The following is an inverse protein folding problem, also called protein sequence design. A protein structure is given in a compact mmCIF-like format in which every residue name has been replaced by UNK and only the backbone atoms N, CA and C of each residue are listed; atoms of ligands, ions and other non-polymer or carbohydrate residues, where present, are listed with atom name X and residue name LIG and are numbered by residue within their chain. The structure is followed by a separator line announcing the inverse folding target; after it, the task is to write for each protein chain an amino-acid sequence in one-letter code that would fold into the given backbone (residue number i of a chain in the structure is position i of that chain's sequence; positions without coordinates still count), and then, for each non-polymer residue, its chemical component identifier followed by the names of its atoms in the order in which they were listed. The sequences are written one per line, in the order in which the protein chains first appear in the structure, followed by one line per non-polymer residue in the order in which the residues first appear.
data_IF_975569805190
#
_entry.id   IF_975569805190
#
_cell.length_a   1.000
_cell.length_b   1.000
_cell.length_c   1.000
_cell.angle_alpha   90.00
_cell.angle_beta   90.00
_cell.angle_gamma   90.00
#
_symmetry.space_group_name_H-M   'P 1'
#
loop_
_entity.id
_entity.type
_entity.pdbx_description
1 polymer ?
#
# COMPACT_ATOMS: atom_id res chain seq x y z
N UNK A 1 -23.58 33.65 -27.05
CA UNK A 1 -22.15 34.19 -26.08
C UNK A 1 -22.52 33.49 -24.36
N UNK A 2 -22.17 32.09 -24.58
CA UNK A 2 -22.33 31.48 -23.21
C UNK A 2 -21.09 31.80 -21.29
N UNK A 3 -21.98 32.76 -20.75
CA UNK A 3 -21.31 32.95 -19.34
C UNK A 3 -19.71 32.09 -19.45
N UNK A 4 -18.37 32.51 -18.84
CA UNK A 4 -17.92 31.92 -18.30
C UNK A 4 -18.22 30.95 -17.25
N UNK A 5 -18.78 30.06 -17.35
CA UNK A 5 -19.13 29.10 -15.95
C UNK A 5 -18.53 29.25 -14.95
N UNK A 6 -18.78 29.42 -13.58
CA UNK A 6 -17.99 30.29 -12.65
C UNK A 6 -17.27 28.53 -12.17
N UNK A 7 -15.91 29.04 -11.18
CA UNK A 7 -14.83 28.22 -10.99
C UNK A 7 -15.03 26.58 -10.43
N UNK A 8 -16.18 27.00 -9.46
CA UNK A 8 -17.08 26.04 -8.76
C UNK A 8 -17.54 24.58 -9.24
N UNK A 9 -17.96 24.58 -10.34
CA UNK A 9 -18.84 23.52 -11.31
C UNK A 9 -17.51 23.00 -12.13
N UNK A 10 -16.76 23.26 -12.09
CA UNK A 10 -15.02 22.60 -13.42
C UNK A 10 -14.39 22.06 -11.97
N UNK A 11 -14.29 22.06 -10.74
CA UNK A 11 -14.42 21.12 -9.64
C UNK A 11 -15.04 20.24 -9.22
N UNK A 12 -16.66 20.81 -9.26
CA UNK A 12 -17.68 19.51 -9.43
C UNK A 12 -17.63 18.56 -10.26
N UNK A 13 -17.17 18.92 -11.64
CA UNK A 13 -17.01 17.61 -12.76
C UNK A 13 -16.00 17.14 -12.39
N UNK A 14 -14.71 17.83 -12.28
CA UNK A 14 -13.32 17.62 -12.33
C UNK A 14 -13.48 16.44 -11.02
N UNK A 15 -14.36 16.20 -10.07
CA UNK A 15 -14.45 15.62 -8.93
C UNK A 15 -15.08 14.15 -9.06
N UNK A 16 -16.09 14.08 -10.01
CA UNK A 16 -17.10 12.71 -10.32
C UNK A 16 -16.06 12.33 -11.73
N UNK A 17 -15.61 12.75 -12.34
CA UNK A 17 -14.64 12.71 -13.25
C UNK A 17 -13.67 11.81 -12.46
N UNK A 18 -12.90 12.07 -11.64
CA UNK A 18 -11.77 11.76 -11.37
C UNK A 18 -12.10 10.32 -10.13
N UNK A 19 -13.33 10.31 -9.40
CA UNK A 19 -14.17 9.17 -8.86
C UNK A 19 -14.71 8.23 -9.74
N UNK A 20 -14.84 8.54 -10.96
CA UNK A 20 -15.25 7.33 -12.31
C UNK A 20 -13.83 6.51 -13.00
N UNK A 21 -12.43 7.90 -13.05
CA UNK A 21 -11.91 7.24 -13.49
C UNK A 21 -10.90 6.04 -12.63
N UNK A 22 -10.87 6.83 -11.05
CA UNK A 22 -9.93 5.89 -10.52
C UNK A 22 -10.79 4.43 -10.04
N UNK A 23 -12.33 4.73 -10.07
CA UNK A 23 -13.16 2.72 -9.84
C UNK A 23 -13.16 2.65 -10.93
N UNK A 24 -13.39 2.83 -12.14
CA UNK A 24 -13.54 2.30 -13.29
C UNK A 24 -12.01 1.35 -13.68
N UNK A 25 -10.99 1.82 -13.05
CA UNK A 25 -9.30 1.77 -13.50
C UNK A 25 -9.08 0.76 -12.11
N UNK A 26 -9.53 0.64 -10.89
CA UNK A 26 -9.41 -0.45 -10.06
C UNK A 26 -10.30 -1.09 -10.24
N UNK A 27 -11.50 -1.84 -10.47
CA UNK A 27 -12.47 -2.54 -11.01
C UNK A 27 -12.08 -3.22 -12.48
N UNK A 28 -11.20 -2.77 -13.31
CA UNK A 28 -10.53 -2.93 -14.71
C UNK A 28 -9.19 -4.24 -13.98
N UNK A 29 -8.98 -3.75 -12.88
CA UNK A 29 -7.63 -3.77 -12.37
C UNK A 29 -7.64 -5.47 -11.78
N UNK A 30 -8.82 -5.05 -10.90
CA UNK A 30 -8.94 -6.82 -10.11
C UNK A 30 -9.48 -7.58 -10.89
N UNK A 31 -10.46 -7.65 -11.62
CA UNK A 31 -11.11 -8.21 -12.33
C UNK A 31 -10.60 -8.46 -13.38
N UNK A 32 -9.36 -8.26 -14.21
CA UNK A 32 -8.24 -8.95 -15.03
C UNK A 32 -7.50 -10.08 -14.20
N UNK A 33 -6.82 -9.47 -13.18
CA UNK A 33 -6.34 -10.58 -12.17
C UNK A 33 -7.12 -11.58 -11.96
N UNK A 34 -8.03 -11.51 -11.22
CA UNK A 34 -9.19 -12.37 -11.07
C UNK A 34 -9.51 -13.34 -12.41
N UNK A 35 -9.39 -12.67 -13.49
CA UNK A 35 -10.20 -13.59 -14.85
C UNK A 35 -8.63 -14.33 -14.92
N UNK A 36 -7.50 -13.73 -15.05
CA UNK A 36 -6.06 -14.83 -15.03
C UNK A 36 -6.24 -16.07 -14.28
N UNK A 37 -6.32 -15.43 -12.64
CA UNK A 37 -6.39 -16.70 -12.01
C UNK A 37 -7.05 -18.24 -12.13
N UNK A 38 -9.03 -17.52 -12.58
CA UNK A 38 -9.30 -18.47 -12.89
C UNK A 38 -9.73 -18.84 -14.10
N UNK A 39 -9.03 -18.59 -14.86
CA UNK A 39 -8.42 -18.67 -16.65
C UNK A 39 -7.33 -19.83 -16.43
N UNK A 40 -6.37 -20.05 -15.69
CA UNK A 40 -5.37 -20.56 -15.01
C UNK A 40 -5.82 -22.30 -14.07
N UNK A 41 -7.27 -21.88 -13.47
CA UNK A 41 -7.25 -23.12 -13.17
C UNK A 41 -7.72 -22.91 -11.41
N UNK A 42 -7.17 -21.84 -10.55
CA UNK A 42 -7.52 -20.89 -9.75
C UNK A 42 -8.69 -20.39 -9.03
N UNK A 43 -8.97 -20.13 -8.39
CA UNK A 43 -10.07 -19.18 -7.56
C UNK A 43 -9.82 -17.84 -7.21
N UNK A 44 -8.00 -18.22 -7.20
CA UNK A 44 -7.67 -16.96 -6.48
C UNK A 44 -6.20 -17.07 -6.77
N UNK A 45 -4.90 -16.09 -6.31
CA UNK A 45 -3.62 -16.40 -7.34
C UNK A 45 -3.04 -17.25 -6.84
N UNK A 46 -2.99 -17.14 -5.20
CA UNK A 46 -2.56 -18.86 -4.74
C UNK A 46 -3.09 -20.36 -4.89
N UNK A 47 -4.50 -19.96 -4.82
CA UNK A 47 -4.99 -21.51 -5.50
C UNK A 47 -4.38 -21.58 -7.33
N UNK A 48 -4.68 -20.55 -7.71
CA UNK A 48 -3.53 -20.84 -9.36
C UNK A 48 -2.59 -21.64 -8.92
N UNK A 49 -1.50 -20.39 -8.59
CA UNK A 49 -0.05 -21.54 -8.06
C UNK A 49 -0.12 -22.47 -7.90
N UNK A 50 -0.64 -22.91 -6.47
CA UNK A 50 -0.98 -24.08 -5.95
C UNK A 50 -0.55 -25.16 -7.01
N UNK A 51 -2.35 -25.20 -8.01
CA UNK A 51 -2.59 -25.82 -9.57
C UNK A 51 -1.43 -26.11 -9.90
N UNK A 52 -0.70 -25.06 -10.32
CA UNK A 52 0.36 -25.37 -11.18
C UNK A 52 1.69 -26.39 -10.74
N UNK A 53 2.27 -26.94 -12.22
CA UNK A 53 3.89 -27.68 -12.23
C UNK A 53 4.89 -27.10 -11.18
N UNK A 54 5.49 -27.41 -10.24
CA UNK A 54 6.73 -26.80 -9.82
C UNK A 54 7.53 -26.09 -10.85
N UNK A 55 7.82 -26.37 -12.16
CA UNK A 55 8.75 -25.58 -13.00
C UNK A 55 7.46 -24.09 -13.18
N UNK A 56 5.98 -24.38 -13.38
CA UNK A 56 5.56 -22.92 -13.41
C UNK A 56 5.53 -22.05 -12.52
N UNK A 57 5.82 -22.85 -11.28
CA UNK A 57 5.65 -21.60 -10.53
C UNK A 57 7.05 -21.10 -10.10
N UNK A 58 7.87 -21.25 -10.85
CA UNK A 58 9.07 -20.03 -11.15
C UNK A 58 8.65 -19.78 -12.53
N UNK A 59 8.65 -20.43 -13.40
CA UNK A 59 8.91 -19.63 -14.56
C UNK A 59 7.68 -18.36 -14.84
N UNK A 60 6.37 -18.55 -14.21
CA UNK A 60 5.62 -17.30 -13.91
C UNK A 60 6.05 -16.19 -13.66
N UNK A 61 6.29 -16.41 -12.29
CA UNK A 61 7.21 -15.28 -11.89
C UNK A 61 8.23 -14.78 -12.53
N UNK A 62 9.46 -15.43 -13.33
CA UNK A 62 10.29 -14.74 -14.21
C UNK A 62 9.47 -14.23 -15.45
N UNK A 63 8.66 -14.58 -15.95
CA UNK A 63 8.33 -14.33 -17.02
C UNK A 63 7.19 -12.84 -17.03
N UNK A 64 6.76 -12.71 -15.96
CA UNK A 64 6.02 -11.84 -14.95
C UNK A 64 7.00 -10.33 -15.04
N UNK A 65 8.20 -10.72 -13.86
CA UNK A 65 9.50 -10.10 -13.50
C UNK A 65 9.90 -9.50 -15.08
N UNK A 66 10.56 -10.51 -15.89
CA UNK A 66 10.73 -10.01 -17.27
C UNK A 66 10.13 -8.82 -17.87
N UNK A 67 8.67 -9.28 -18.06
CA UNK A 67 7.52 -8.73 -19.16
C UNK A 67 7.63 -7.17 -18.16
N UNK A 68 7.27 -7.01 -17.03
CA UNK A 68 7.52 -5.80 -15.83
C UNK A 68 8.76 -4.74 -16.39
N UNK A 69 10.03 -5.58 -16.22
CA UNK A 69 11.29 -5.09 -16.46
C UNK A 69 11.45 -4.17 -17.93
N UNK A 70 10.54 -5.16 -18.78
CA UNK A 70 10.46 -4.29 -20.22
C UNK A 70 9.33 -3.02 -20.70
N UNK A 71 8.50 -3.45 -19.72
CA UNK A 71 7.70 -2.30 -19.55
C UNK A 71 8.15 -1.23 -18.86
N UNK A 72 8.68 -1.12 -17.74
CA UNK A 72 10.07 -0.13 -17.15
C UNK A 72 10.49 0.34 -17.91
N UNK A 73 11.17 -0.31 -18.64
CA UNK A 73 12.58 0.44 -19.80
C UNK A 73 11.53 1.32 -20.58
N UNK A 74 10.55 0.87 -21.10
CA UNK A 74 9.70 1.30 -22.06
C UNK A 74 8.97 2.87 -21.33
N UNK A 75 8.26 2.84 -19.90
CA UNK A 75 8.02 3.63 -19.05
C UNK A 75 9.27 4.76 -18.50
N UNK A 76 10.72 4.49 -18.58
CA UNK A 76 11.46 4.82 -18.18
C UNK A 76 12.39 6.41 -19.78
N UNK A 77 11.69 5.95 -20.81
CA UNK A 77 11.40 6.66 -21.94
C UNK A 77 10.69 8.35 -21.90
N UNK A 78 10.26 7.98 -20.74
CA UNK A 78 8.72 9.28 -20.26
C UNK A 78 9.68 10.02 -19.43
N UNK A 79 9.88 11.08 -19.79
CA UNK A 79 11.03 12.34 -18.76
C UNK A 79 10.45 12.72 -16.91
N UNK A 80 9.68 11.85 -16.97
CA UNK A 80 8.46 12.68 -15.62
C UNK A 80 8.49 11.33 -14.30
N UNK A 81 8.28 11.89 -13.52
CA UNK A 81 8.96 10.93 -12.65
C UNK A 81 7.31 9.44 -12.12
N UNK A 82 7.29 8.53 -11.33
CA UNK A 82 5.74 7.85 -11.23
C UNK A 82 6.32 7.24 -9.96
N UNK A 83 4.93 6.51 -9.23
CA UNK A 83 5.17 6.59 -8.06
C UNK A 83 4.25 7.04 -7.16
N UNK A 84 4.09 6.54 -5.89
CA UNK A 84 3.55 7.13 -4.78
C UNK A 84 4.14 8.63 -4.39
N UNK A 85 5.11 8.13 -3.99
CA UNK A 85 6.33 9.61 -3.50
C UNK A 85 6.07 10.54 -4.87
N UNK A 86 6.57 10.56 -6.03
CA UNK A 86 5.96 11.35 -6.98
C UNK A 86 4.78 12.20 -6.83
N UNK A 87 3.87 11.31 -6.60
CA UNK A 87 2.34 12.11 -6.29
C UNK A 87 2.50 13.08 -5.41
N UNK A 88 2.74 12.67 -4.67
CA UNK A 88 3.21 13.31 -3.27
C UNK A 88 3.92 14.63 -3.29
N UNK A 89 4.96 14.45 -3.94
CA UNK A 89 5.93 15.62 -4.44
C UNK A 89 5.03 16.95 -5.17
N UNK A 90 4.41 16.14 -6.54
CA UNK A 90 3.26 16.96 -7.33
C UNK A 90 2.50 17.44 -6.73
N UNK A 91 1.67 17.07 -5.62
CA UNK A 91 0.63 17.46 -4.75
C UNK A 91 1.24 18.37 -3.75
N UNK A 92 2.17 18.26 -2.73
CA UNK A 92 2.78 19.38 -2.21
C UNK A 92 3.73 20.25 -3.09
N UNK A 93 4.66 20.97 -3.59
CA UNK A 93 5.22 21.09 -4.41
C UNK A 93 4.05 22.08 -5.28
N UNK A 94 3.30 21.60 -5.69
CA UNK A 94 2.44 22.45 -6.54
C UNK A 94 2.73 22.09 -7.91
N UNK A 95 3.69 21.15 -8.24
CA UNK A 95 4.19 20.28 -9.15
C UNK A 95 3.14 19.58 -10.13
N UNK A 96 1.55 20.08 -10.07
CA UNK A 96 0.53 19.19 -10.43
C UNK A 96 0.57 18.25 -11.94
N UNK A 97 1.88 17.82 -12.36
CA UNK A 97 2.10 17.09 -13.55
C UNK A 97 2.10 15.74 -13.65
N UNK A 98 1.31 14.68 -13.80
CA UNK A 98 0.90 13.15 -13.34
C UNK A 98 1.63 12.68 -14.37
N UNK A 99 2.52 12.25 -14.87
CA UNK A 99 2.25 11.73 -16.39
C UNK A 99 1.13 10.48 -16.49
N UNK A 100 -0.10 10.87 -17.59
CA UNK A 100 -0.70 9.68 -17.69
C UNK A 100 -0.11 8.02 -17.74
N UNK A 101 0.35 8.59 -18.99
CA UNK A 101 1.62 7.49 -19.67
C UNK A 101 1.66 6.40 -19.07
N UNK A 102 2.81 7.36 -18.67
CA UNK A 102 4.00 6.59 -17.40
C UNK A 102 3.50 6.37 -16.04
N UNK A 103 1.79 6.24 -15.86
CA UNK A 103 1.42 5.71 -14.78
C UNK A 103 0.37 4.54 -15.34
N UNK A 104 -0.18 4.51 -16.65
CA UNK A 104 -0.83 3.55 -17.23
C UNK A 104 0.41 2.31 -17.67
N UNK A 105 1.39 2.51 -18.08
CA UNK A 105 2.86 1.92 -17.77
C UNK A 105 3.48 0.90 -16.78
N UNK A 106 3.52 1.83 -15.73
CA UNK A 106 3.83 1.38 -14.76
C UNK A 106 2.60 0.43 -14.08
N UNK A 107 1.14 0.79 -13.83
CA UNK A 107 0.06 -0.05 -13.88
C UNK A 107 -0.16 -1.54 -14.15
N UNK A 108 0.40 -1.33 -15.97
CA UNK A 108 0.78 -2.33 -16.92
C UNK A 108 1.96 -3.74 -16.41
N UNK A 109 2.88 -2.86 -16.08
CA UNK A 109 4.02 -3.94 -15.43
C UNK A 109 3.99 -4.29 -14.01
N UNK A 110 2.93 -3.66 -13.36
CA UNK A 110 2.74 -4.27 -11.65
C UNK A 110 1.73 -5.29 -12.37
N UNK A 111 0.97 -5.32 -13.08
CA UNK A 111 -0.20 -6.04 -13.50
C UNK A 111 1.01 -7.33 -14.02
N UNK A 112 1.53 -7.10 -15.12
CA UNK A 112 2.12 -8.51 -15.54
C UNK A 112 2.90 -9.13 -14.53
N UNK A 113 3.58 -8.51 -13.34
CA UNK A 113 4.46 -9.11 -12.58
C UNK A 113 3.62 -9.68 -11.48
N UNK A 114 2.35 -8.91 -11.21
CA UNK A 114 1.30 -9.72 -9.82
C UNK A 114 0.75 -11.21 -10.70
N UNK A 115 -0.03 -10.97 -11.96
CA UNK A 115 -0.42 -12.29 -12.52
C UNK A 115 0.66 -13.32 -13.47
N UNK A 116 1.57 -12.81 -13.05
CA UNK A 116 3.13 -14.11 -12.74
C UNK A 116 3.16 -14.54 -11.70
N UNK A 117 2.63 -14.07 -10.31
CA UNK A 117 2.15 -14.53 -8.99
C UNK A 117 3.88 -13.63 -8.31
N UNK A 118 4.22 -12.88 -8.55
CA UNK A 118 5.24 -11.83 -8.07
C UNK A 118 4.55 -11.31 -6.34
N UNK A 119 5.30 -11.21 -5.69
CA UNK A 119 5.15 -10.96 -4.41
C UNK A 119 5.12 -9.27 -4.18
N UNK A 120 3.85 -8.95 -5.29
CA UNK A 120 3.92 -7.13 -5.23
C UNK A 120 2.14 -6.85 -4.88
N UNK A 121 1.76 -5.52 -3.52
CA UNK A 121 1.23 -4.76 -3.71
C UNK A 121 0.66 -4.49 -5.25
N UNK A 122 -0.73 -4.23 -5.21
CA UNK A 122 -1.50 -3.42 -5.68
C UNK A 122 -1.60 -2.35 -6.10
N UNK A 123 -1.41 -1.62 -4.58
CA UNK A 123 -2.13 -0.04 -4.20
C UNK A 123 -1.31 0.86 -5.07
N UNK A 124 0.19 1.25 -4.83
CA UNK A 124 1.15 1.96 -5.96
C UNK A 124 0.11 2.62 -7.41
N UNK A 125 0.18 1.18 -7.86
CA UNK A 125 -0.74 1.60 -9.58
C UNK A 125 -2.16 2.69 -9.20
N UNK A 126 -3.05 1.84 -8.13
CA UNK A 126 -3.95 1.99 -7.95
C UNK A 126 -4.27 3.27 -7.54
N UNK A 127 -3.52 4.33 -6.57
CA UNK A 127 -3.58 5.20 -6.09
C UNK A 127 -2.74 6.16 -7.38
N UNK A 128 -1.63 5.74 -7.82
CA UNK A 128 -0.78 6.21 -9.09
C UNK A 128 -2.37 6.80 -10.15
N UNK A 129 -3.03 6.16 -10.59
CA UNK A 129 -3.77 6.60 -11.82
C UNK A 129 -4.69 7.33 -10.86
N UNK A 130 -5.48 7.20 -10.08
CA UNK A 130 -6.09 7.71 -9.27
C UNK A 130 -5.72 9.40 -9.47
N UNK A 131 -4.63 9.61 -8.86
CA UNK A 131 -3.79 10.93 -9.34
C UNK A 131 -4.07 11.38 -10.60
N UNK A 132 -3.35 10.17 -11.71
CA UNK A 132 -3.29 10.75 -13.23
C UNK A 132 -4.80 10.70 -13.65
N UNK A 133 -5.69 10.68 -13.06
CA UNK A 133 -7.17 11.23 -13.34
C UNK A 133 -7.41 11.92 -13.18
N UNK A 134 -6.79 12.92 -11.53
CA UNK A 134 -6.61 14.08 -11.81
C UNK A 134 -5.97 14.73 -12.84
N UNK A 135 -5.00 14.70 -13.09
CA UNK A 135 -4.26 15.27 -13.96
C UNK A 135 -4.91 15.54 -15.15
N UNK A 136 -5.96 14.41 -15.58
CA UNK A 136 -6.82 14.14 -16.45
C UNK A 136 -7.36 15.28 -16.95
N UNK A 137 -8.26 15.65 -15.58
CA UNK A 137 -9.43 16.14 -14.97
C UNK A 137 -8.96 18.06 -15.67
N UNK A 138 -7.63 17.57 -14.34
CA UNK A 138 -6.91 19.44 -14.67
C UNK A 138 -6.69 19.84 -16.01
N UNK A 139 -6.16 18.90 -17.01
CA UNK A 139 -5.93 19.30 -18.10
C UNK A 139 -7.31 19.73 -18.93
N UNK A 140 -8.31 18.72 -18.94
CA UNK A 140 -9.68 18.61 -19.82
C UNK A 140 -10.41 19.93 -19.45
N UNK A 141 -10.49 20.71 -18.08
CA UNK A 141 -11.09 21.20 -17.50
C UNK A 141 -10.42 22.51 -17.29
N UNK A 142 -9.42 22.36 -17.59
CA UNK A 142 -7.98 23.57 -17.67
C UNK A 142 -8.49 24.55 -15.78
N UNK A 143 -8.26 23.82 -14.87
CA UNK A 143 -8.24 24.18 -13.83
C UNK A 143 -6.82 24.48 -13.36
N UNK A 144 -6.66 25.57 -12.39
CA UNK A 144 -5.78 26.56 -11.61
C UNK A 144 -5.22 25.89 -10.77
N UNK A 145 -3.82 25.84 -10.29
CA UNK A 145 -2.98 24.98 -9.99
C UNK A 145 -3.39 24.50 -8.03
N UNK A 146 -3.88 25.66 -7.46
CA UNK A 146 -4.41 25.51 -6.38
C UNK A 146 -5.64 24.12 -6.05
N UNK A 147 -6.83 24.41 -7.49
CA UNK A 147 -7.65 23.36 -7.61
C UNK A 147 -7.46 22.24 -8.42
N UNK A 148 -6.50 22.13 -8.41
CA UNK A 148 -5.46 21.06 -9.61
C UNK A 148 -5.02 20.44 -8.12
N UNK A 149 -3.93 20.75 -7.24
CA UNK A 149 -3.75 19.93 -6.21
C UNK A 149 -4.87 19.51 -5.26
N UNK A 150 -5.90 19.99 -5.16
CA UNK A 150 -6.97 19.69 -4.34
C UNK A 150 -8.11 18.08 -5.07
N UNK A 151 -7.75 18.08 -6.66
CA UNK A 151 -8.05 17.38 -7.43
C UNK A 151 -7.48 16.33 -7.48
N UNK A 152 -6.02 15.85 -7.73
CA UNK A 152 -5.20 14.86 -7.98
C UNK A 152 -5.32 14.60 -5.89
N UNK A 153 -5.13 15.25 -4.90
CA UNK A 153 -5.31 14.61 -3.88
C UNK A 153 -6.55 13.57 -3.68
N UNK A 154 -7.71 14.46 -4.34
CA UNK A 154 -9.29 13.71 -3.72
C UNK A 154 -9.21 12.23 -5.04
N UNK A 155 -8.05 12.44 -5.94
CA UNK A 155 -7.79 11.13 -7.17
C UNK A 155 -7.24 10.21 -6.38
N UNK A 156 -6.13 10.52 -5.57
CA UNK A 156 -5.28 9.59 -4.43
C UNK A 156 -6.07 9.28 -3.35
N UNK A 157 -6.83 9.55 -2.97
CA UNK A 157 -7.66 9.27 -2.59
C UNK A 157 -9.15 7.99 -2.81
N UNK A 158 -9.57 8.71 -4.07
CA UNK A 158 -10.12 7.70 -4.90
C UNK A 158 -9.48 6.33 -5.24
N UNK A 159 -8.51 6.63 -5.72
CA UNK A 159 -7.56 5.23 -6.03
C UNK A 159 -7.09 4.30 -4.98
N UNK A 160 -7.07 4.86 -3.46
CA UNK A 160 -6.96 3.86 -2.31
C UNK A 160 -8.36 3.39 -2.19
N UNK A 161 -9.77 4.27 -1.85
CA UNK A 161 -10.58 3.91 -1.59
C UNK A 161 -11.25 2.46 -2.20
N UNK A 162 -11.18 2.92 -3.55
CA UNK A 162 -11.41 1.55 -4.42
C UNK A 162 -10.30 0.12 -4.64
N UNK A 163 -8.93 0.87 -4.31
CA UNK A 163 -8.15 -0.90 -4.28
C UNK A 163 -8.69 -1.41 -3.00
N UNK A 164 -9.14 -0.74 -1.73
CA UNK A 164 -9.15 -1.42 -0.43
C UNK A 164 -11.08 -1.44 -0.05
N UNK A 165 -11.98 -0.96 -0.34
CA UNK A 165 -13.47 -0.66 0.10
C UNK A 165 -13.11 0.06 1.24
N UNK A 166 -12.19 1.17 1.79
CA UNK A 166 -11.70 2.10 3.22
C UNK A 166 -11.67 3.88 2.74
N UNK A 167 -12.84 3.67 2.31
CA UNK A 167 -13.23 5.63 2.24
C UNK A 167 -12.71 6.11 3.59
N UNK A 168 -12.74 5.81 4.95
CA UNK A 168 -12.63 6.49 5.66
C UNK A 168 -11.46 6.88 5.92
N UNK A 169 -10.42 5.55 5.67
CA UNK A 169 -8.97 5.19 5.68
C UNK A 169 -8.42 5.93 4.66
N UNK A 170 -8.57 5.91 3.37
CA UNK A 170 -8.42 6.86 2.26
C UNK A 170 -8.62 8.65 2.20
N UNK A 171 -9.16 8.80 3.06
CA UNK A 171 -9.17 10.35 3.02
C UNK A 171 -8.15 10.81 4.79
N UNK A 172 -8.20 9.97 5.37
CA UNK A 172 -6.98 10.17 6.31
C UNK A 172 -5.23 9.50 5.68
N UNK A 173 -5.35 8.68 4.90
CA UNK A 173 -4.38 8.25 4.06
C UNK A 173 -3.79 9.79 3.36
N UNK A 174 -4.62 10.39 2.54
CA UNK A 174 -4.18 11.51 1.96
C UNK A 174 -3.89 13.07 3.08
N UNK A 175 -4.40 12.84 4.05
CA UNK A 175 -4.45 14.26 5.57
C UNK A 175 -3.21 13.74 5.94
N UNK A 176 -2.83 12.67 6.57
CA UNK A 176 -1.46 12.29 7.50
C UNK A 176 -0.55 11.87 6.56
N UNK A 177 -0.39 11.58 5.16
CA UNK A 177 0.43 10.50 4.23
C UNK A 177 0.72 11.28 3.36
N UNK A 178 -0.37 11.85 2.98
CA UNK A 178 -0.09 12.65 1.13
C UNK A 178 0.40 13.97 1.04
N UNK A 179 -0.80 14.71 1.63
CA UNK A 179 -0.45 16.48 1.85
C UNK A 179 0.46 16.72 3.15
N UNK A 180 -0.43 15.63 4.70
CA UNK A 180 0.58 16.24 6.04
C UNK A 180 -0.82 17.97 6.10
N UNK A 181 0.14 18.53 7.04
CA UNK A 181 -0.75 19.36 8.15
C UNK A 181 -2.01 19.86 6.72
N UNK A 182 -3.30 19.54 7.97
CA UNK A 182 -4.17 19.69 7.05
C UNK A 182 -4.50 21.53 6.28
N UNK A 183 -4.36 20.85 5.04
CA UNK A 183 -5.38 22.06 4.29
C UNK A 183 -6.80 21.63 4.43
N UNK A 184 -7.73 22.36 5.46
CA UNK A 184 -8.67 22.07 5.62
C UNK A 184 -10.08 21.85 4.39
N UNK A 185 -9.56 22.77 3.62
CA UNK A 185 -10.18 23.19 2.07
C UNK A 185 -10.08 21.91 1.38
N UNK A 186 -8.90 20.83 1.29
CA UNK A 186 -9.55 20.11 1.06
C UNK A 186 -9.41 18.56 1.05
N UNK A 187 -10.25 18.32 2.59
CA UNK A 187 -10.88 17.64 3.04
C UNK A 187 -11.95 17.19 2.42
N UNK A 188 -12.85 18.27 2.06
CA UNK A 188 -14.66 18.16 1.92
C UNK A 188 -14.24 17.40 0.36
N UNK A 189 -13.98 18.18 -0.72
CA UNK A 189 -13.80 17.51 -1.74
C UNK A 189 -13.00 16.24 -2.11
N UNK A 190 -11.88 15.99 -0.89
CA UNK A 190 -11.51 14.67 -1.26
C UNK A 190 -12.64 13.44 -0.47
N UNK A 191 -12.99 13.81 0.46
CA UNK A 191 -14.58 12.97 1.07
C UNK A 191 -15.23 12.61 -0.04
N UNK A 192 -15.75 13.60 -0.79
CA UNK A 192 -16.69 13.28 -1.75
C UNK A 192 -16.58 12.36 -3.10
N UNK A 193 -15.26 12.99 -3.40
CA UNK A 193 -14.66 11.93 -4.61
C UNK A 193 -14.60 10.55 -3.78
N UNK A 194 -14.04 10.15 -2.27
CA UNK A 194 -13.73 8.94 -2.62
C UNK A 194 -15.08 8.40 -2.08
N UNK A 195 -15.87 9.05 -1.16
CA UNK A 195 -17.43 8.69 -1.17
C UNK A 195 -17.68 7.98 -3.05
N UNK A 196 -17.74 8.79 -3.49
CA UNK A 196 -18.24 8.67 -4.93
C UNK A 196 -17.68 7.23 -5.43
N UNK A 197 -16.32 7.28 -5.60
CA UNK A 197 -15.34 6.25 -5.80
C UNK A 197 -15.69 4.73 -5.73
N UNK A 198 -16.04 4.98 -3.87
CA UNK A 198 -16.62 3.70 -3.13
C UNK A 198 -17.59 2.99 -3.34
N UNK A 199 -18.78 4.33 -3.41
CA UNK A 199 -19.67 3.33 -4.38
C UNK A 199 -19.48 3.15 -5.80
N UNK A 200 -18.99 3.50 -6.38
CA UNK A 200 -19.13 2.86 -8.10
C UNK A 200 -17.95 1.36 -7.91
N UNK A 201 -17.15 1.16 -6.76
CA UNK A 201 -16.40 0.18 -6.71
C UNK A 201 -17.47 -1.54 -5.94
N UNK A 202 -18.47 -0.36 -5.26
CA UNK A 202 -19.44 -1.24 -4.26
C UNK A 202 -19.97 -1.97 -5.12
N UNK A 203 -20.79 -0.95 -5.94
CA UNK A 203 -21.96 -1.55 -6.82
C UNK A 203 -20.80 -2.81 -7.76
N UNK A 204 -19.88 -2.94 -8.48
CA UNK A 204 -19.50 -3.68 -8.97
C UNK A 204 -18.88 -4.71 -8.48
N UNK A 205 -18.69 -4.99 -7.04
CA UNK A 205 -17.31 -5.69 -6.72
C UNK A 205 -17.85 -6.32 -5.34
N UNK A 206 -19.23 -5.21 -4.66
CA UNK A 206 -20.15 -5.89 -3.46
C UNK A 206 -19.48 -4.75 -2.15
N UNK A 207 -20.42 -4.73 -0.95
CA UNK A 207 -20.37 -3.97 -0.04
C UNK A 207 -19.70 -4.00 1.04
N UNK A 208 -19.55 -5.72 1.04
CA UNK A 208 -18.50 -6.43 2.21
C UNK A 208 -17.30 -5.92 2.52
N UNK A 209 -16.81 -6.08 3.33
CA UNK A 209 -14.95 -5.58 4.13
C UNK A 209 -14.08 -6.51 3.32
N UNK A 210 -13.09 -5.82 3.05
CA UNK A 210 -12.24 -6.98 2.08
C UNK A 210 -11.70 -8.32 2.44
N UNK A 211 -11.79 -8.19 4.10
CA UNK A 211 -11.45 -9.42 4.97
C UNK A 211 -12.82 -10.16 5.06
N UNK A 212 -14.14 -9.96 4.55
CA UNK A 212 -14.92 -9.80 5.67
C UNK A 212 -15.46 -9.83 7.25
N UNK A 213 -16.47 -9.52 7.21
CA UNK A 213 -17.19 -9.42 8.56
C UNK A 213 -16.15 -10.43 9.87
N UNK A 214 -15.64 -9.92 10.84
CA UNK A 214 -15.01 -10.74 11.89
C UNK A 214 -15.74 -9.92 13.49
N UNK A 215 -16.07 -10.74 14.18
CA UNK A 215 -16.12 -10.11 15.70
C UNK A 215 -15.23 -10.97 16.78
N UNK A 216 -14.24 -9.57 16.59
CA UNK A 216 -13.24 -10.43 17.60
C UNK A 216 -13.16 -8.75 18.48
N UNK A 217 -13.54 -9.86 20.05
CA UNK A 217 -13.72 -9.18 21.66
C UNK A 217 -12.37 -9.49 21.88
N UNK A 218 -11.82 -8.23 22.78
CA UNK A 218 -10.80 -8.10 23.46
C UNK A 218 -11.54 -8.55 25.04
N UNK A 219 -10.81 -9.56 25.75
CA UNK A 219 -11.59 -9.94 26.84
C UNK A 219 -10.73 -9.22 28.02
N UNK A 220 -10.02 -8.54 27.74
CA UNK A 220 -9.85 -7.76 29.38
C UNK A 220 -8.86 -6.66 28.95
N UNK A 221 -9.03 -4.91 29.89
CA UNK A 221 -8.71 -4.12 29.58
C UNK A 221 -7.30 -4.08 29.94
N UNK A 222 -6.47 -5.64 30.73
CA UNK A 222 -5.04 -5.62 30.57
C UNK A 222 -4.35 -6.10 29.08
N UNK A 223 -5.02 -6.70 28.52
CA UNK A 223 -4.94 -6.79 27.21
C UNK A 223 -4.19 -6.03 25.95
N UNK A 224 -4.64 -4.47 26.20
CA UNK A 224 -3.93 -3.15 26.21
C UNK A 224 -2.64 -3.28 25.82
N UNK A 225 -2.07 -3.99 26.87
CA UNK A 225 -0.63 -4.27 27.07
C UNK A 225 -0.27 -5.06 26.41
N UNK A 226 -0.64 -6.48 26.29
CA UNK A 226 -0.14 -7.26 24.69
C UNK A 226 -0.31 -6.13 23.48
N UNK A 227 -1.23 -5.86 23.64
CA UNK A 227 -1.57 -4.92 21.90
C UNK A 227 -0.21 -3.74 21.78
N UNK A 228 -0.31 -3.28 22.89
CA UNK A 228 1.10 -2.30 22.99
C UNK A 228 2.54 -3.16 22.71
N UNK A 229 2.65 -4.12 23.30
CA UNK A 229 3.84 -5.07 22.92
C UNK A 229 3.96 -5.84 21.48
N UNK A 230 2.66 -6.15 20.65
CA UNK A 230 2.62 -6.43 19.02
C UNK A 230 2.83 -4.91 18.29
N UNK A 231 2.60 -3.76 19.11
CA UNK A 231 2.82 -2.47 18.25
C UNK A 231 4.54 -2.47 18.19
N UNK A 232 5.17 -2.56 19.59
CA UNK A 232 6.80 -2.67 19.60
C UNK A 232 7.42 -4.19 18.34
N UNK A 233 6.88 -5.24 18.40
CA UNK A 233 7.44 -5.94 17.66
C UNK A 233 7.07 -5.70 16.18
N UNK A 234 6.57 -5.14 15.90
CA UNK A 234 5.85 -4.84 14.60
C UNK A 234 6.93 -3.05 14.06
N UNK A 235 6.71 -2.21 15.32
CA UNK A 235 8.02 -1.37 14.78
C UNK A 235 9.24 -2.25 14.40
N UNK A 236 9.77 -3.30 15.27
CA UNK A 236 11.13 -4.03 14.91
C UNK A 236 10.96 -4.06 13.29
N UNK A 237 10.35 -5.09 13.07
CA UNK A 237 9.95 -5.88 11.92
C UNK A 237 9.75 -4.69 10.72
N UNK A 238 8.64 -3.50 10.79
CA UNK A 238 8.65 -2.59 9.98
C UNK A 238 10.10 -2.20 9.54
N UNK A 239 10.84 -1.38 10.38
CA UNK A 239 11.89 -0.75 9.93
C UNK A 239 13.22 -2.28 9.71
N UNK A 240 13.18 -2.91 10.09
CA UNK A 240 14.26 -4.13 9.33
C UNK A 240 13.56 -4.60 7.99
N UNK A 241 12.38 -4.23 7.62
CA UNK A 241 11.42 -4.64 6.47
C UNK A 241 12.22 -3.37 5.65
N UNK A 242 11.82 -2.37 5.66
CA UNK A 242 12.71 -0.70 5.19
C UNK A 242 13.57 -0.84 5.00
N UNK A 243 14.49 -1.50 5.78
CA UNK A 243 16.22 -1.57 5.94
C UNK A 243 16.53 -3.27 4.86
N UNK A 244 16.10 -4.19 5.04
CA UNK A 244 15.61 -5.09 4.00
C UNK A 244 15.92 -4.35 2.33
N UNK A 245 14.17 -4.27 1.85
CA UNK A 245 14.29 -3.12 0.50
C UNK A 245 15.37 -2.51 0.17
N UNK A 246 15.76 -2.03 1.08
CA UNK A 246 16.98 -0.79 1.00
C UNK A 246 18.29 -1.65 0.25
N UNK A 247 18.41 -2.33 1.13
CA UNK A 247 19.79 -3.23 1.23
C UNK A 247 19.60 -4.39 -0.07
N UNK A 248 18.63 -5.23 -0.26
CA UNK A 248 18.43 -6.00 -1.43
C UNK A 248 18.64 -4.91 -2.65
N UNK A 249 17.51 -3.65 -2.78
CA UNK A 249 17.79 -2.56 -3.74
C UNK A 249 19.52 -2.31 -3.97
N UNK A 250 20.04 -2.13 -3.31
CA UNK A 250 21.52 -2.16 -3.67
C UNK A 250 22.27 -2.51 -4.66
N UNK A 251 22.18 -4.24 -3.59
CA UNK A 251 22.65 -5.06 -4.20
C UNK A 251 22.21 -5.58 -6.18
N UNK A 252 20.92 -5.21 -6.14
CA UNK A 252 19.98 -5.33 -7.92
C UNK A 252 20.60 -4.35 -8.65
N UNK A 253 21.17 -2.91 -8.50
CA UNK A 253 21.32 -1.95 -8.48
C UNK A 253 22.49 -2.14 -9.66
N UNK A 254 23.29 -3.07 -9.35
CA UNK A 254 24.27 -3.48 -10.30
C UNK A 254 24.13 -4.47 -11.52
N UNK A 255 22.96 -4.50 -11.62
CA UNK A 255 22.89 -5.84 -12.73
C UNK A 255 21.56 -4.62 -13.79
N UNK A 256 21.68 -4.92 -14.97
CA UNK A 256 20.82 -3.94 -16.10
C UNK A 256 19.53 -4.54 -16.31
N UNK A 257 18.95 -3.43 -16.61
CA UNK A 257 17.48 -3.35 -17.43
C UNK A 257 17.55 -4.35 -18.63
N UNK A 258 16.15 -5.42 -18.84
CA UNK A 258 15.47 -5.96 -17.81
C UNK A 258 15.73 -7.15 -17.30
N UNK A 259 17.27 -7.84 -17.20
CA UNK A 259 17.77 -8.94 -16.74
C UNK A 259 17.27 -8.97 -14.85
N UNK A 260 17.30 -7.90 -14.51
CA UNK A 260 17.50 -7.26 -13.08
C UNK A 260 15.54 -7.86 -12.20
N UNK A 261 15.02 -7.39 -13.10
CA UNK A 261 13.49 -7.83 -12.73
C UNK A 261 13.37 -9.26 -13.07
N UNK A 262 13.45 -10.11 -13.97
CA UNK A 262 13.79 -11.52 -14.59
C UNK A 262 14.48 -12.08 -13.02
N UNK A 263 15.56 -11.34 -12.63
CA UNK A 263 16.45 -12.19 -11.00
C UNK A 263 15.78 -12.10 -10.29
N UNK A 264 15.18 -11.29 -9.97
CA UNK A 264 14.15 -10.60 -8.79
C UNK A 264 12.87 -11.82 -9.13
N UNK A 265 12.42 -12.08 -9.94
CA UNK A 265 11.39 -12.97 -10.86
C UNK A 265 11.53 -14.27 -9.84
N UNK A 266 13.22 -14.66 -10.68
CA UNK A 266 13.60 -16.34 -10.48
C UNK A 266 13.53 -16.35 -9.04
N UNK A 267 14.14 -15.36 -8.10
CA UNK A 267 14.10 -15.69 -6.80
C UNK A 267 12.74 -15.37 -5.89
N UNK A 268 11.62 -14.81 -6.44
CA UNK A 268 10.68 -14.86 -5.82
C UNK A 268 9.56 -16.21 -6.42
N UNK A 269 10.12 -16.49 -7.61
CA UNK A 269 9.65 -18.16 -7.75
C UNK A 269 10.23 -19.24 -7.01
N UNK A 270 11.53 -19.17 -6.84
CA UNK A 270 12.25 -20.30 -5.73
C UNK A 270 11.02 -20.37 -4.80
N UNK A 271 11.07 -19.13 -3.74
CA UNK A 271 10.60 -19.18 -2.69
C UNK A 271 9.01 -19.74 -2.96
N UNK A 272 8.11 -18.67 -3.90
CA UNK A 272 7.09 -19.25 -4.32
C UNK A 272 6.53 -21.28 -4.07
N UNK A 273 7.68 -21.08 -4.83
CA UNK A 273 7.73 -23.20 -5.75
C UNK A 273 7.97 -23.71 -3.96
N UNK A 274 8.25 -23.30 -2.78
CA UNK A 274 8.57 -23.88 -1.46
C UNK A 274 6.79 -23.55 -0.64
N UNK A 275 6.51 -22.67 -1.08
CA UNK A 275 5.71 -21.76 -0.16
C UNK A 275 4.62 -21.24 -1.24
N UNK A 276 3.66 -21.78 -1.82
CA UNK A 276 2.85 -20.79 -2.88
C UNK A 276 1.88 -19.83 -2.06
N UNK A 277 2.21 -19.98 -0.57
CA UNK A 277 0.89 -18.72 -0.22
C UNK A 277 1.58 -17.10 -0.42
N UNK A 278 3.10 -17.17 -0.85
CA UNK A 278 3.99 -16.32 -1.10
C UNK A 278 3.85 -15.49 -2.44
N UNK A 279 2.87 -16.12 -2.82
CA UNK A 279 2.22 -15.43 -4.20
C UNK A 279 1.30 -14.38 -3.86
N UNK A 280 1.72 -13.81 -5.03
CA UNK A 280 0.72 -12.40 -5.21
C UNK A 280 0.57 -10.94 -4.01
N UNK A 281 -0.46 -10.19 -3.45
CA UNK A 281 -0.04 -9.54 -2.83
C UNK A 281 0.08 -9.61 -1.38
N UNK A 282 -0.34 -10.74 -1.20
CA UNK A 282 -0.79 -11.78 0.48
C UNK A 282 -1.68 -11.58 1.34
N UNK A 283 -3.12 -11.16 0.12
CA UNK A 283 -4.61 -11.34 0.62
C UNK A 283 -4.86 -11.90 1.35
N UNK A 284 -4.63 -13.18 0.62
CA UNK A 284 -5.48 -14.84 1.11
C UNK A 284 -4.39 -15.20 2.26
N UNK A 285 -3.51 -15.21 2.12
CA UNK A 285 -2.68 -15.70 3.47
C UNK A 285 -3.17 -14.62 4.73
N UNK A 286 -3.55 -13.12 4.40
CA UNK A 286 -3.68 -12.30 5.59
C UNK A 286 -5.42 -13.02 5.87
N UNK A 287 -6.24 -13.36 5.35
CA UNK A 287 -7.67 -13.76 5.14
C UNK A 287 -7.35 -14.73 6.45
N UNK A 288 -6.57 -16.18 6.06
CA UNK A 288 -6.08 -17.19 6.51
C UNK A 288 -5.71 -16.70 8.06
N UNK A 289 -5.15 -16.08 8.29
CA UNK A 289 -4.53 -15.21 9.51
C UNK A 289 -5.51 -14.63 10.52
N UNK A 290 -6.46 -14.24 9.81
CA UNK A 290 -7.25 -13.30 10.63
C UNK A 290 -8.81 -14.54 11.35
N UNK A 291 -8.32 -15.50 10.47
CA UNK A 291 -9.41 -17.02 10.54
C UNK A 291 -9.09 -17.77 11.37
N UNK A 292 -7.67 -17.70 12.06
CA UNK A 292 -6.88 -18.78 12.89
C UNK A 292 -6.67 -19.77 11.79
N UNK A 293 -6.89 -19.81 10.46
CA UNK A 293 -6.94 -21.48 9.65
C UNK A 293 -4.90 -21.51 9.74
N UNK A 294 -4.05 -20.86 10.38
CA UNK A 294 -2.92 -21.42 9.75
C UNK A 294 -1.90 -21.71 10.69
N UNK A 295 -1.28 -23.11 10.56
CA UNK A 295 -0.39 -23.62 11.75
C UNK A 295 0.81 -23.18 11.70
N UNK A 296 1.49 -23.28 13.13
CA UNK A 296 2.37 -22.24 13.54
C UNK A 296 3.92 -22.11 12.72
N UNK A 297 4.05 -22.90 12.27
CA UNK A 297 5.23 -23.36 11.45
C UNK A 297 4.83 -22.39 9.59
N UNK A 298 3.84 -22.76 9.33
CA UNK A 298 3.12 -21.98 8.18
C UNK A 298 3.82 -20.43 8.53
N UNK A 299 3.04 -19.97 9.70
CA UNK A 299 3.35 -18.56 9.92
C UNK A 299 4.63 -18.16 10.38
N UNK A 300 5.40 -19.12 11.09
CA UNK A 300 6.65 -18.43 10.94
C UNK A 300 7.79 -18.32 9.80
N UNK A 301 7.23 -19.52 8.43
CA UNK A 301 8.10 -19.55 7.09
C UNK A 301 7.40 -18.02 6.17
N UNK A 302 5.89 -18.00 6.64
CA UNK A 302 5.36 -16.93 5.79
C UNK A 302 6.16 -15.39 6.56
N UNK A 303 6.10 -15.41 7.85
CA UNK A 303 6.82 -14.09 8.63
C UNK A 303 8.07 -13.86 7.99
N UNK A 304 9.07 -15.10 7.56
CA UNK A 304 10.67 -14.74 6.87
C UNK A 304 10.50 -14.46 5.76
N UNK A 305 10.00 -15.40 5.28
CA UNK A 305 9.83 -15.58 3.33
C UNK A 305 9.16 -14.30 2.74
N UNK A 306 7.97 -13.88 3.49
CA UNK A 306 7.17 -12.86 2.53
C UNK A 306 8.00 -11.39 2.39
N UNK A 307 8.92 -11.11 3.43
CA UNK A 307 9.58 -9.66 3.67
C UNK A 307 10.42 -9.92 2.16
N UNK A 308 11.24 -10.77 2.49
CA UNK A 308 12.35 -11.40 1.56
C UNK A 308 11.78 -11.67 0.05
N UNK A 309 10.83 -12.74 -0.36
CA UNK A 309 9.91 -12.97 -1.14
C UNK A 309 9.66 -10.92 -1.81
N UNK A 310 8.83 -10.28 -1.22
CA UNK A 310 9.03 -9.31 -2.02
C UNK A 310 9.88 -7.82 -1.75
N UNK A 311 10.92 -8.21 -0.96
CA UNK A 311 12.08 -7.32 -1.37
C UNK A 311 12.88 -7.73 -2.61
N UNK A 312 13.11 -9.02 -3.07
CA UNK A 312 13.33 -9.73 -4.26
C UNK A 312 12.37 -9.07 -5.32
N UNK A 313 10.88 -9.10 -5.38
CA UNK A 313 10.43 -8.56 -6.44
C UNK A 313 10.88 -6.80 -6.63
N UNK A 314 10.26 -6.64 -5.59
CA UNK A 314 10.48 -4.71 -5.82
C UNK A 314 11.56 -3.94 -5.41
N UNK A 315 12.55 -4.36 -4.92
CA UNK A 315 13.84 -3.86 -5.55
C UNK A 315 14.41 -4.17 -6.56
N UNK A 316 13.89 -4.95 -7.28
CA UNK A 316 14.70 -5.50 -8.94
C UNK A 316 14.32 -4.54 -9.60
N UNK A 317 13.06 -3.84 -9.17
CA UNK A 317 12.46 -2.53 -10.30
C UNK A 317 11.42 -3.26 -10.97
N UNK A 318 10.77 -4.57 -10.48
CA UNK A 318 9.40 -4.34 -10.47
C UNK A 318 8.19 -3.41 -10.01
N UNK A 319 7.79 -2.32 -11.08
CA UNK A 319 6.68 -1.66 -10.72
C UNK A 319 5.64 -2.32 -9.78
N UNK A 320 5.17 -1.81 -8.38
CA UNK A 320 4.50 -2.58 -7.58
C UNK A 320 4.57 -1.77 -6.28
N UNK A 321 3.59 -2.28 -5.51
CA UNK A 321 3.34 -1.46 -3.86
C UNK A 321 3.94 -2.44 -2.99
N UNK A 322 4.22 -2.17 -1.79
CA UNK A 322 4.93 -3.29 -0.62
C UNK A 322 3.68 -2.86 0.73
N UNK A 323 2.60 -2.36 0.38
CA UNK A 323 1.39 -1.97 1.29
C UNK A 323 1.02 -3.70 1.85
N UNK A 324 0.20 -4.05 0.97
CA UNK A 324 -0.01 -5.43 1.71
C UNK A 324 1.03 -6.61 1.83
N UNK A 325 1.89 -6.78 1.62
CA UNK A 325 2.85 -7.37 1.89
C UNK A 325 3.35 -6.57 3.65
N UNK A 326 3.72 -5.82 3.38
CA UNK A 326 3.64 -5.11 4.98
C UNK A 326 2.30 -5.62 5.72
N UNK A 327 1.07 -5.77 5.73
CA UNK A 327 -0.08 -6.12 6.11
C UNK A 327 0.43 -7.66 6.90
N UNK A 328 0.99 -8.45 6.21
CA UNK A 328 1.14 -9.54 5.82
C UNK A 328 2.09 -9.88 7.20
N UNK A 329 3.09 -8.94 6.64
CA UNK A 329 4.22 -9.06 8.18
C UNK A 329 4.12 -9.01 9.44
N UNK A 330 2.76 -7.82 9.11
CA UNK A 330 2.34 -7.50 10.96
C UNK A 330 1.19 -8.73 11.45
N UNK A 331 0.45 -9.44 10.43
CA UNK A 331 -0.33 -10.08 10.64
C UNK A 331 -0.32 -11.64 11.30
N UNK A 332 0.78 -11.96 10.84
CA UNK A 332 2.31 -12.88 10.91
C UNK A 332 2.84 -12.64 12.40
N UNK A 333 3.32 -11.67 12.65
CA UNK A 333 3.65 -10.96 13.72
C UNK A 333 2.78 -11.15 15.01
N UNK A 334 1.71 -10.39 15.00
CA UNK A 334 0.30 -10.23 15.84
C UNK A 334 -0.29 -11.85 15.93
N UNK A 335 -0.35 -13.17 15.16
CA UNK A 335 -0.31 -14.09 15.18
C UNK A 335 0.82 -14.85 16.27
N UNK A 336 1.58 -14.83 16.01
CA UNK A 336 2.48 -15.48 16.27
C UNK A 336 3.46 -15.20 18.32
N UNK A 337 2.48 -13.66 18.38
CA UNK A 337 2.39 -12.93 19.62
C UNK A 337 0.94 -13.96 20.49
N UNK A 338 0.28 -13.68 19.62
CA UNK A 338 -0.86 -14.31 20.49
C UNK A 338 -0.85 -16.01 20.83
N UNK A 339 -0.15 -16.55 19.70
CA UNK A 339 0.17 -18.31 20.29
C UNK A 339 1.27 -18.09 21.49
N UNK A 340 1.79 -17.01 21.08
CA UNK A 340 3.01 -17.10 22.64
C UNK A 340 2.50 -17.16 24.47
N UNK A 341 1.59 -16.01 24.10
CA UNK A 341 0.32 -15.35 24.98
C UNK A 341 -0.46 -16.53 25.22
N UNK A 342 -1.29 -17.30 24.90
CA UNK A 342 -2.02 -18.18 24.96
C UNK A 342 -1.34 -19.80 25.42
N UNK A 343 0.04 -20.02 25.46
CA UNK A 343 0.49 -20.83 26.30
C UNK A 343 0.91 -20.23 27.94
N UNK A 344 1.20 -18.91 27.58
CA UNK A 344 1.23 -18.29 29.36
C UNK A 344 -0.59 -17.75 30.33
N UNK A 345 -1.39 -17.37 29.52
CA UNK A 345 -2.75 -17.19 29.77
C UNK A 345 -3.65 -18.36 29.37
N UNK A 346 -3.75 -18.98 28.75
CA UNK A 346 -4.76 -19.68 27.96
C UNK A 346 -5.73 -19.01 27.64
N UNK A 347 -7.14 -19.15 27.58
CA UNK A 347 -8.43 -18.55 27.56
C UNK A 347 -8.38 -17.39 27.70
N UNK A 348 -7.67 -16.74 28.23
CA UNK A 348 -7.58 -14.98 29.38
C UNK A 348 -7.20 -14.81 28.02
N UNK A 349 -7.04 -14.51 27.15
CA UNK A 349 -6.08 -13.69 25.70
C UNK A 349 -7.41 -13.59 24.90
N UNK A 350 -7.60 -12.83 23.98
CA UNK A 350 -8.61 -12.53 22.62
C UNK A 350 -7.95 -13.95 21.67
N UNK A 351 -9.07 -14.08 20.86
CA UNK A 351 -8.20 -14.88 19.52
C UNK A 351 -6.96 -14.62 18.96
N UNK A 352 -6.50 -15.46 18.17
CA UNK A 352 -5.28 -15.05 17.92
C UNK A 352 -5.63 -14.22 16.21
N UNK A 353 -6.65 -14.39 15.47
CA UNK A 353 -7.11 -13.06 14.51
C UNK A 353 -7.12 -11.88 15.10
N UNK A 354 -7.62 -11.55 16.45
CA UNK A 354 -7.44 -10.16 16.88
C UNK A 354 -6.22 -9.74 17.16
N UNK A 355 -5.61 -10.45 17.54
CA UNK A 355 -3.94 -10.10 17.63
C UNK A 355 -3.37 -10.08 16.07
N UNK A 356 -3.60 -10.78 15.37
CA UNK A 356 -3.47 -10.84 13.71
C UNK A 356 -3.56 -9.43 13.11
N UNK A 357 -5.09 -8.49 13.50
CA UNK A 357 -5.53 -7.57 13.00
C UNK A 357 -4.83 -6.81 13.35
N UNK A 358 -4.46 -6.39 14.65
CA UNK A 358 -3.73 -5.50 16.01
C UNK A 358 -2.37 -5.74 15.17
N UNK A 359 -1.81 -6.35 14.75
CA UNK A 359 -0.08 -6.83 13.71
C UNK A 359 -0.02 -5.64 12.91
N UNK A 360 -1.68 -6.24 11.82
CA UNK A 360 -1.17 -5.76 10.42
C UNK A 360 -1.38 -4.18 10.63
N UNK A 361 -2.22 -3.16 11.82
CA UNK A 361 -2.10 -2.23 11.54
C UNK A 361 -1.07 -1.88 12.10
N UNK A 362 0.01 -2.03 13.22
CA UNK A 362 0.77 -1.69 13.77
C UNK A 362 2.13 -1.84 12.86
N UNK A 363 2.26 -2.67 12.01
CA UNK A 363 3.44 -3.16 10.76
C UNK A 363 2.99 -1.65 9.72
N UNK A 364 1.77 -1.78 9.33
CA UNK A 364 1.65 -0.83 8.56
C UNK A 364 1.92 0.65 8.72
N UNK A 365 1.33 0.81 10.39
CA UNK A 365 1.58 2.43 10.80
C UNK A 365 3.37 2.47 10.74
N UNK A 366 4.43 1.23 11.52
CA UNK A 366 5.28 1.76 11.32
C UNK A 366 6.10 2.04 10.11
N UNK A 367 5.56 1.31 9.11
CA UNK A 367 6.22 1.65 7.82
C UNK A 367 5.67 2.81 6.73
N UNK A 368 4.42 2.90 7.51
CA UNK A 368 4.17 4.38 6.74
C UNK A 368 4.37 5.93 7.66
N UNK A 369 4.65 5.82 8.95
CA UNK A 369 4.81 6.55 10.25
C UNK A 369 2.95 7.29 9.99
N UNK A 370 1.98 6.45 9.81
CA UNK A 370 0.77 6.62 9.86
C UNK A 370 -0.64 6.05 10.45
N UNK A 371 -0.24 6.11 12.08
CA UNK A 371 -1.12 5.62 12.81
C UNK A 371 -2.24 5.52 12.73
N UNK A 372 -3.09 6.82 12.21
CA UNK A 372 -4.28 7.23 12.47
C UNK A 372 -5.10 6.36 11.08
N UNK A 373 -4.13 6.50 9.78
CA UNK A 373 -4.91 5.56 8.65
C UNK A 373 -4.79 3.99 8.77
N UNK A 374 -3.71 3.79 9.41
CA UNK A 374 -3.56 2.61 9.72
C UNK A 374 -4.91 1.94 10.89
N UNK A 375 -4.98 2.21 11.22
CA UNK A 375 -6.03 2.16 12.64
C UNK A 375 -7.69 1.77 11.81
N UNK A 376 -7.81 3.04 11.25
CA UNK A 376 -9.13 2.74 10.54
C UNK A 376 -9.29 2.19 9.54
N UNK A 377 -8.21 1.86 8.46
CA UNK A 377 -7.64 1.21 7.75
C UNK A 377 -8.51 -0.29 8.43
N UNK A 378 -7.64 -1.10 9.22
CA UNK A 378 -7.87 -2.56 9.76
C UNK A 378 -9.40 -2.13 10.15
N UNK A 379 -9.68 -1.51 10.73
CA UNK A 379 -11.41 -1.48 11.19
C UNK A 379 -12.39 -1.60 9.45
N UNK A 380 -11.96 -0.81 8.28
CA UNK A 380 -12.88 -0.81 7.34
C UNK A 380 -12.39 -2.07 6.60
N UNK A 381 -11.53 -3.10 6.98
CA UNK A 381 -11.43 -3.94 6.55
C UNK A 381 -11.45 -6.02 6.85
N UNK A 382 -11.73 -5.43 8.22
CA UNK A 382 -12.37 -6.61 9.18
C UNK A 382 -13.81 -6.30 9.36
N UNK A 383 -14.45 -5.33 9.05
CA UNK A 383 -15.50 -4.43 9.35
C UNK A 383 -15.74 -4.68 10.62
N UNK A 384 -14.69 -4.48 11.74
CA UNK A 384 -14.76 -4.58 13.10
C UNK A 384 -14.33 -3.19 13.86
N UNK A 385 -15.13 -2.74 14.48
CA UNK A 385 -14.79 -1.11 15.20
C UNK A 385 -14.82 -1.53 16.67
N UNK A 386 -14.40 -2.72 17.08
CA UNK A 386 -15.08 -2.37 18.64
C UNK A 386 -13.52 -2.66 19.00
N UNK A 387 -12.75 -3.14 17.94
CA UNK A 387 -11.03 -3.27 17.97
C UNK A 387 -10.64 -1.73 17.73
N UNK A 388 -10.79 -0.83 17.76
CA UNK A 388 -10.42 0.55 17.69
C UNK A 388 -9.54 0.86 18.49
N UNK A 389 -9.82 0.75 19.93
CA UNK A 389 -9.08 1.24 21.01
C UNK A 389 -7.49 0.69 21.06
N UNK A 390 -7.73 -1.01 20.74
CA UNK A 390 -6.14 -1.43 20.34
C UNK A 390 -5.33 -1.46 19.82
N UNK A 391 -6.25 -0.96 18.27
CA UNK A 391 -5.32 -0.86 17.16
C UNK A 391 -4.91 0.58 16.84
N UNK A 392 -5.83 2.16 17.96
CA UNK A 392 -5.38 3.03 17.55
C UNK A 392 -3.91 3.14 18.57
N UNK A 393 -3.85 2.39 19.69
CA UNK A 393 -2.72 2.09 20.85
C UNK A 393 -1.58 1.64 19.93
N UNK A 394 -1.71 -0.05 19.63
CA UNK A 394 -0.49 -0.26 18.97
C UNK A 394 -0.19 0.50 17.54
N UNK A 395 -0.63 0.86 16.60
CA UNK A 395 -0.52 1.46 15.48
C UNK A 395 0.53 2.92 16.18
N UNK A 396 0.04 4.05 17.23
CA UNK A 396 0.83 4.97 17.40
C UNK A 396 1.84 4.55 17.91
N UNK A 397 1.80 3.26 18.91
CA UNK A 397 3.27 3.21 19.34
C UNK A 397 4.52 2.52 18.30
N UNK A 398 3.75 1.81 17.63
CA UNK A 398 4.51 1.15 16.31
C UNK A 398 5.24 2.54 15.33
N UNK A 399 4.26 3.35 15.11
CA UNK A 399 4.59 4.67 14.42
C UNK A 399 5.86 5.25 15.27
N UNK A 400 5.98 5.63 16.40
CA UNK A 400 6.29 6.51 17.26
C UNK A 400 8.01 5.67 17.51
N UNK A 401 7.55 4.49 18.14
CA UNK A 401 9.02 3.57 18.17
C UNK A 401 9.70 3.60 16.67
N UNK A 402 9.09 3.07 15.57
CA UNK A 402 9.47 2.96 13.77
C UNK A 402 10.27 4.21 13.42
N UNK A 403 9.86 5.64 13.69
CA UNK A 403 10.53 6.84 13.63
C UNK A 403 11.64 7.09 14.30
N UNK A 404 11.54 6.45 15.80
CA UNK A 404 13.11 6.80 16.14
C UNK A 404 13.90 6.04 15.68
N UNK A 405 13.95 5.11 15.10
CA UNK A 405 14.61 3.79 14.31
C UNK A 405 14.97 3.96 12.94
N UNK A 406 13.97 4.47 12.59
CA UNK A 406 14.25 4.97 10.86
C UNK A 406 12.95 5.99 10.39
N UNK A 407 13.94 7.22 10.28
CA UNK A 407 13.76 8.40 9.83
C UNK A 407 12.40 8.49 8.38
N UNK A 408 12.87 7.64 7.90
CA UNK A 408 11.96 8.09 6.16
C UNK A 408 10.44 6.89 6.53
N UNK A 409 9.70 6.47 6.00
CA UNK A 409 8.82 6.41 5.62
C UNK A 409 8.94 5.39 4.31
N UNK A 410 8.02 4.42 3.96
CA UNK A 410 8.16 3.71 2.64
C UNK A 410 8.07 4.77 1.70
N UNK A 411 7.08 5.68 1.46
CA UNK A 411 6.90 6.57 0.79
C UNK A 411 7.87 8.15 0.92
N UNK A 412 8.56 8.11 1.85
CA UNK A 412 9.62 9.14 1.96
C UNK A 412 10.86 9.16 1.84
N UNK A 413 11.10 7.36 1.73
CA UNK A 413 12.72 7.02 1.32
C UNK A 413 12.79 7.26 0.20
N UNK A 414 12.02 6.83 -0.99
CA UNK A 414 12.32 7.50 -2.68
C UNK A 414 12.62 9.11 -2.52
N UNK A 415 11.45 9.53 -2.36
CA UNK A 415 11.79 11.53 -2.25
C UNK A 415 13.51 11.70 -1.43
N UNK A 416 13.63 11.11 -0.35
CA UNK A 416 15.18 11.53 0.18
C UNK A 416 15.84 11.18 -0.63
N UNK A 417 16.26 9.62 -1.00
CA UNK A 417 17.06 9.03 -2.35
C UNK A 417 17.38 10.24 -3.69
N UNK A 418 16.22 11.02 -4.07
CA UNK A 418 16.36 11.87 -4.66
C UNK A 418 16.51 13.29 -4.49
N UNK A 419 16.93 13.61 -3.45
CA UNK A 419 17.51 14.62 -2.62
C UNK A 419 16.42 15.57 -2.21
N UNK A 420 15.26 15.29 -2.06
CA UNK A 420 14.35 15.78 -1.32
C UNK A 420 14.17 15.41 -0.04
N UNK A 421 14.27 15.88 1.11
CA UNK A 421 14.19 15.89 2.80
C UNK A 421 13.04 16.72 2.90
N UNK A 422 12.17 15.34 3.60
CA UNK A 422 11.08 16.42 4.32
C UNK A 422 10.86 15.96 5.64
N UNK A 423 10.65 17.26 6.29
CA UNK A 423 10.36 17.26 8.04
C UNK A 423 9.19 17.71 8.47
N UNK A 424 8.15 16.89 8.62
CA UNK A 424 6.71 17.10 9.38
C UNK A 424 7.45 17.78 10.89
N UNK A 425 6.83 19.55 11.01
CA UNK A 425 7.09 20.66 12.04
C UNK A 425 5.51 20.56 11.98
N UNK A 426 5.21 21.09 13.40
CA UNK A 426 4.19 21.85 13.70
C UNK A 426 3.50 23.01 12.70
N UNK A 427 4.80 23.84 12.31
CA UNK A 427 4.31 24.82 11.19
C UNK A 427 3.90 24.20 9.90
N UNK A 428 3.94 22.83 9.78
CA UNK A 428 3.21 22.33 8.43
C UNK A 428 5.43 21.73 7.55
N UNK A 429 4.75 21.09 6.78
CA UNK A 429 5.85 20.49 5.73
C UNK A 429 6.90 21.48 5.45
N UNK A 430 8.34 21.34 5.92
CA UNK A 430 9.13 22.34 5.27
C UNK A 430 10.23 21.31 4.59
N UNK A 431 9.84 21.64 3.38
CA UNK A 431 11.45 21.06 2.58
C UNK A 431 12.28 21.49 2.81
N UNK A 432 14.41 20.72 3.80
CA UNK A 432 14.87 20.93 3.77
C UNK A 432 15.99 20.94 2.72
N UNK A 433 15.69 22.09 2.09
CA UNK A 433 16.57 22.19 1.18
C UNK A 433 18.43 21.80 1.20
N UNK A 434 19.11 21.34 0.38
CA UNK A 434 20.28 20.81 0.96
C UNK A 434 21.25 21.47 2.08
N UNK A 435 21.31 21.04 3.54
CA UNK A 435 21.99 21.82 3.71
C UNK A 435 23.51 21.65 3.57
N UNK A 436 24.40 21.78 2.80
CA UNK A 436 25.51 23.31 2.39
C UNK A 436 26.07 24.41 3.44
N UNK A 437 24.58 24.98 3.40
CA UNK A 437 25.03 26.36 4.16
C UNK A 437 23.91 25.94 4.97
N UNK A 438 24.58 25.98 6.67
CA UNK A 438 23.72 25.85 7.77
C UNK A 438 24.95 25.71 8.53
N UNK A 439 25.94 26.42 8.38
CA UNK A 439 27.24 26.69 9.63
C UNK A 439 26.49 26.97 10.59
N UNK A 440 27.28 26.79 11.65
CA UNK A 440 26.93 27.03 13.27
C UNK A 440 25.95 27.94 13.73
N UNK A 441 25.17 27.78 14.49
CA UNK A 441 24.99 28.99 15.60
C UNK A 441 24.74 27.98 16.83
N UNK A 442 25.53 28.20 18.09
CA UNK A 442 25.24 27.69 19.13
C UNK A 442 24.22 26.55 19.61
#
# INVERSE_FOLDING_TARGET
MSEPRSPRWRLAVALVVVAVGAAGFAIAFRASLEWVATALGGSDIVSMIEGLPLWQRIALPVAGGLAAGLIALAAARVRQGAGVGYVMEAIVLGNTRVPILRSLLNALGSWLAIAGGNSLGREGPLIQIGAASGEAARRGLRLDDATARIVLAAGVAAGFAAAYNAPIAAVLFVVEVVTGVAVLEAVVPVAITTVLATVFTRLALGEAPLYGIRDFTAISMWELVAFAGVGLVAALLGVAFLRLLSFVERGFRRLPMPARPAIGGLLCGGMICALPLLAGNGFEPVAMLLDGKLAVAVVLWLLIAKPLATAMAVSSGQPGGVFTPTLLIGACAGTLCALGLYELFGDAIAAPGAYALVGLAAALAATTHAPLTATVLACELSGDWAMVLPLLLASAIAAGAARKLYIDSVYTAELTRRGLRWRLTLDGRRIIADQRQAVDVV
#
